data_IF_769201525242
#
_entry.id   IF_769201525242
#
_cell.length_a   1.000
_cell.length_b   1.000
_cell.length_c   1.000
_cell.angle_alpha   90.00
_cell.angle_beta   90.00
_cell.angle_gamma   90.00
#
_symmetry.space_group_name_H-M   'P 1'
#
loop_
_entity.id
_entity.type
_entity.pdbx_description
1 polymer ?
#
# COMPACT_ATOMS: atom_id res chain seq x y z
N UNK A 1 11.56 1.09 53.21
CA UNK A 1 13.09 0.79 51.58
C UNK A 1 13.12 -0.65 51.12
N UNK A 2 12.91 -1.99 51.77
CA UNK A 2 12.79 -2.51 51.14
C UNK A 2 11.76 -3.15 49.80
N UNK A 3 10.85 -2.82 49.88
CA UNK A 3 9.93 -2.73 48.63
C UNK A 3 10.05 -2.09 47.42
N UNK A 4 10.69 -0.54 48.11
CA UNK A 4 11.56 0.36 46.67
C UNK A 4 12.41 -0.59 46.08
N UNK A 5 13.40 -0.79 46.60
CA UNK A 5 14.26 -1.60 46.52
C UNK A 5 13.75 -2.92 45.18
N UNK A 6 12.90 -3.90 45.75
CA UNK A 6 12.30 -5.00 45.31
C UNK A 6 12.09 -4.45 43.89
N UNK A 7 11.23 -3.28 44.05
CA UNK A 7 10.05 -3.18 42.63
C UNK A 7 11.14 -2.26 41.66
N UNK A 8 12.70 -1.95 42.35
CA UNK A 8 13.43 -1.14 41.23
C UNK A 8 14.13 -2.51 40.27
N UNK A 9 14.76 -3.69 41.44
CA UNK A 9 15.17 -4.60 41.18
C UNK A 9 14.12 -5.37 40.15
N UNK A 10 13.10 -5.22 40.44
CA UNK A 10 11.94 -6.05 39.15
C UNK A 10 11.82 -5.20 38.16
N UNK A 11 11.90 -4.08 38.16
CA UNK A 11 12.27 -3.12 36.72
C UNK A 11 13.29 -3.24 36.19
N UNK A 12 14.68 -3.21 36.74
CA UNK A 12 15.77 -3.37 35.84
C UNK A 12 16.17 -4.83 35.38
N UNK A 13 15.35 -5.22 36.01
CA UNK A 13 15.30 -7.15 35.12
C UNK A 13 14.56 -7.19 34.03
N UNK A 14 13.63 -6.74 34.36
CA UNK A 14 12.75 -6.50 33.13
C UNK A 14 13.18 -5.85 31.61
N UNK A 15 13.60 -4.78 32.19
CA UNK A 15 14.47 -3.51 31.31
C UNK A 15 15.79 -4.45 30.60
N UNK A 16 16.32 -5.58 31.40
CA UNK A 16 17.56 -5.94 30.94
C UNK A 16 16.92 -7.36 29.85
N UNK A 17 16.00 -8.29 30.83
CA UNK A 17 14.99 -9.58 29.69
C UNK A 17 14.52 -8.16 27.98
N UNK A 18 13.71 -7.31 28.17
CA UNK A 18 13.45 -7.06 26.98
C UNK A 18 14.67 -6.42 26.04
N UNK A 19 16.13 -5.92 26.45
CA UNK A 19 16.75 -5.53 25.90
C UNK A 19 17.55 -6.90 25.46
N UNK A 20 17.77 -7.86 26.15
CA UNK A 20 18.17 -9.74 25.09
C UNK A 20 17.13 -9.72 24.62
N UNK A 21 15.61 -10.15 24.77
CA UNK A 21 14.83 -9.90 23.43
C UNK A 21 15.14 -8.90 21.72
N UNK A 22 14.94 -7.95 22.61
CA UNK A 22 15.09 -6.85 21.35
C UNK A 22 16.68 -6.84 20.57
N UNK A 23 17.75 -7.93 21.12
CA UNK A 23 18.73 -8.27 20.18
C UNK A 23 19.18 -9.32 19.58
N UNK A 24 18.49 -10.28 19.56
CA UNK A 24 17.74 -11.31 19.43
C UNK A 24 17.67 -11.46 17.56
N UNK A 25 18.46 -11.76 16.86
CA UNK A 25 17.97 -11.88 15.80
C UNK A 25 16.72 -12.61 14.80
N UNK A 26 16.41 -11.40 13.78
CA UNK A 26 15.28 -11.42 13.25
C UNK A 26 16.19 -11.37 11.40
N UNK A 27 14.77 -11.65 10.52
CA UNK A 27 15.31 -11.29 9.17
C UNK A 27 14.51 -10.66 8.49
N UNK A 28 15.33 -10.12 7.55
CA UNK A 28 14.38 -9.18 6.81
C UNK A 28 14.17 -9.73 5.09
N UNK A 29 13.80 -9.15 4.30
CA UNK A 29 14.35 -9.43 2.80
C UNK A 29 13.99 -8.64 1.75
N UNK A 30 14.97 -8.66 0.36
CA UNK A 30 15.21 -7.46 0.18
C UNK A 30 15.10 -8.43 -1.82
N UNK A 31 14.94 -7.77 -2.04
CA UNK A 31 15.10 -8.36 -3.64
C UNK A 31 15.40 -7.31 -4.81
N UNK A 32 16.59 -7.79 -5.45
CA UNK A 32 17.00 -6.67 -6.52
C UNK A 32 17.22 -7.73 -7.63
N UNK A 33 16.61 -7.21 -8.71
CA UNK A 33 16.90 -7.84 -10.39
C UNK A 33 15.90 -9.43 -9.94
N UNK A 34 14.80 -9.04 -9.13
CA UNK A 34 13.81 -10.45 -8.75
C UNK A 34 14.62 -11.59 -8.37
N UNK A 35 15.89 -11.06 -7.49
CA UNK A 35 16.47 -11.93 -6.51
C UNK A 35 16.09 -11.81 -5.17
N UNK A 36 15.48 -12.39 -4.45
CA UNK A 36 15.10 -12.63 -3.29
C UNK A 36 16.44 -12.99 -2.52
N UNK A 37 16.67 -12.24 -1.78
CA UNK A 37 18.11 -12.17 -0.32
C UNK A 37 17.10 -11.69 0.90
N UNK A 38 17.72 -12.91 1.59
CA UNK A 38 17.47 -12.76 3.05
C UNK A 38 18.30 -11.98 4.36
N UNK A 39 18.28 -11.13 4.87
CA UNK A 39 19.19 -9.95 5.40
C UNK A 39 18.75 -10.64 7.54
N UNK A 40 20.26 -11.20 8.16
CA UNK A 40 19.96 -10.74 9.53
C UNK A 40 19.83 -9.21 9.76
N UNK A 41 19.18 -9.53 10.81
CA UNK A 41 19.01 -7.67 11.51
C UNK A 41 18.80 -8.28 12.83
N UNK A 42 19.39 -7.28 14.16
CA UNK A 42 18.78 -7.58 15.63
C UNK A 42 17.58 -6.88 15.27
N UNK A 43 16.39 -7.76 16.34
CA UNK A 43 14.88 -7.33 16.44
C UNK A 43 14.72 -5.79 16.70
N UNK A 44 15.41 -5.35 17.73
CA UNK A 44 15.05 -3.71 17.77
C UNK A 44 14.88 -2.70 16.45
N UNK A 45 16.19 -3.43 15.13
CA UNK A 45 16.37 -2.88 14.82
C UNK A 45 14.92 -3.09 13.34
N UNK A 46 14.46 -3.90 13.36
CA UNK A 46 12.98 -4.17 12.65
C UNK A 46 12.02 -3.54 12.90
N UNK A 47 12.20 -3.17 14.71
CA UNK A 47 10.77 -2.81 15.22
C UNK A 47 11.09 -1.06 15.23
N UNK A 48 12.05 -0.50 14.91
CA UNK A 48 12.10 0.96 15.06
C UNK A 48 12.39 1.32 13.87
N UNK A 49 12.61 -0.06 12.52
CA UNK A 49 12.27 0.74 11.05
C UNK A 49 11.31 0.61 10.53
N UNK A 50 10.26 -0.02 11.33
CA UNK A 50 8.71 -0.42 11.24
C UNK A 50 8.00 0.86 11.61
N UNK A 51 8.26 1.63 12.81
CA UNK A 51 7.14 2.90 13.70
C UNK A 51 8.18 4.00 12.81
N UNK A 52 9.27 4.11 12.31
CA UNK A 52 10.28 4.94 11.48
C UNK A 52 9.14 5.04 10.17
N UNK A 53 9.20 4.38 9.69
CA UNK A 53 7.78 3.77 8.18
C UNK A 53 6.48 4.47 8.51
N UNK A 54 6.23 3.70 9.61
CA UNK A 54 4.90 4.28 9.86
C UNK A 54 4.57 6.01 10.34
N UNK A 55 5.19 6.58 11.10
CA UNK A 55 5.22 7.91 11.30
C UNK A 55 5.42 9.08 9.86
N UNK A 56 6.36 8.13 9.32
CA UNK A 56 6.55 8.73 7.58
C UNK A 56 5.37 8.48 7.16
N UNK A 57 4.24 7.73 6.44
CA UNK A 57 3.40 7.49 5.87
C UNK A 57 2.22 8.50 6.72
N UNK A 58 2.33 8.57 7.71
CA UNK A 58 1.52 9.63 8.85
C UNK A 58 1.47 10.74 8.14
N UNK A 59 2.99 11.30 8.28
CA UNK A 59 3.36 12.30 7.70
C UNK A 59 2.99 12.76 6.33
N UNK A 60 3.66 11.94 5.65
CA UNK A 60 3.76 12.47 4.25
C UNK A 60 2.22 12.26 3.48
N UNK A 61 1.15 11.33 3.88
CA UNK A 61 -0.82 11.51 4.04
C UNK A 61 -1.12 12.61 4.41
N UNK A 62 -0.66 13.17 5.51
CA UNK A 62 -1.26 13.79 5.94
C UNK A 62 -0.69 15.52 5.49
N UNK A 63 0.84 15.62 5.00
CA UNK A 63 0.84 16.32 4.12
C UNK A 63 0.20 16.87 2.61
N UNK A 64 0.27 15.56 2.20
CA UNK A 64 -0.13 15.27 0.72
C UNK A 64 -1.82 15.87 0.78
N UNK A 65 -2.26 15.71 1.62
CA UNK A 65 -4.04 16.11 1.74
C UNK A 65 -4.84 16.90 2.59
N UNK A 66 -3.45 17.95 3.67
CA UNK A 66 -3.78 18.93 4.81
C UNK A 66 -4.87 19.79 4.58
N UNK A 67 -5.31 20.33 2.90
CA UNK A 67 -6.12 21.13 2.84
C UNK A 67 -7.27 20.41 2.13
N UNK A 68 -7.92 19.18 2.47
CA UNK A 68 -8.85 18.40 1.56
C UNK A 68 -9.52 18.12 2.36
N UNK A 69 -10.68 17.82 2.44
CA UNK A 69 -12.14 17.72 3.39
C UNK A 69 -12.42 16.48 3.28
N UNK A 70 -12.98 15.79 2.13
CA UNK A 70 -13.59 14.85 1.36
C UNK A 70 -12.75 13.31 1.67
N UNK A 71 -13.12 12.46 1.41
CA UNK A 71 -12.19 11.33 1.06
C UNK A 71 -12.11 11.16 -0.03
N UNK A 72 -12.66 11.72 -1.10
CA UNK A 72 -12.99 11.49 -2.31
C UNK A 72 -11.52 12.23 -2.92
N UNK A 73 -11.78 13.67 -2.49
CA UNK A 73 -10.62 14.36 -2.84
C UNK A 73 -9.03 13.85 -2.62
N UNK A 74 -9.29 13.37 -1.36
CA UNK A 74 -7.53 13.04 -0.37
C UNK A 74 -7.26 11.54 -1.67
N UNK A 75 -8.18 10.88 -1.82
CA UNK A 75 -7.92 9.64 -2.76
C UNK A 75 -7.21 10.10 -4.23
N UNK A 76 -7.82 11.23 -4.96
CA UNK A 76 -8.01 11.65 -5.78
C UNK A 76 -6.57 12.17 -6.06
N UNK A 77 -6.04 13.52 -4.91
CA UNK A 77 -4.79 13.68 -4.60
C UNK A 77 -4.00 12.44 -4.56
N UNK A 78 -4.15 11.92 -3.92
CA UNK A 78 -2.57 10.66 -3.86
C UNK A 78 -2.71 9.93 -4.70
N UNK A 79 -3.70 10.07 -5.61
CA UNK A 79 -3.36 9.04 -7.07
C UNK A 79 -2.80 9.92 -7.82
N UNK A 80 -3.26 10.92 -8.23
CA UNK A 80 -2.43 12.49 -8.78
C UNK A 80 -0.49 12.28 -8.37
N UNK A 81 -0.41 12.39 -7.05
CA UNK A 81 0.77 12.40 -6.40
C UNK A 81 1.34 11.56 -6.43
N UNK A 82 1.17 10.33 -6.43
CA UNK A 82 1.58 9.19 -6.63
C UNK A 82 2.06 9.16 -8.16
N UNK A 83 1.59 9.17 -9.33
CA UNK A 83 1.67 9.66 -10.67
C UNK A 83 3.24 10.33 -11.26
N UNK A 84 2.67 12.01 -10.43
CA UNK A 84 3.59 12.89 -10.80
C UNK A 84 5.24 12.51 -10.05
N UNK A 85 4.66 11.79 -9.03
CA UNK A 85 6.11 11.68 -8.38
C UNK A 85 7.20 11.02 -8.49
N UNK A 86 6.31 9.21 -8.49
CA UNK A 86 7.21 8.25 -8.66
C UNK A 86 7.40 7.90 -10.44
N UNK A 87 8.41 7.71 -10.84
CA UNK A 87 9.13 7.49 -12.30
C UNK A 87 8.73 5.94 -12.81
N UNK A 88 8.81 5.72 -13.67
CA UNK A 88 8.82 4.60 -14.50
C UNK A 88 10.29 3.92 -14.09
N UNK A 89 10.67 2.78 -13.82
CA UNK A 89 11.58 1.90 -13.33
C UNK A 89 12.76 2.44 -14.77
N UNK A 90 13.70 3.23 -14.42
CA UNK A 90 14.88 3.45 -15.15
C UNK A 90 15.49 1.86 -16.13
N UNK A 91 15.53 1.86 -17.00
CA UNK A 91 16.85 0.67 -17.59
C UNK A 91 17.62 0.87 -16.86
N UNK A 92 18.51 1.50 -16.62
CA UNK A 92 20.09 1.79 -16.06
C UNK A 92 20.25 1.21 -14.57
N UNK A 93 19.20 0.92 -13.98
CA UNK A 93 19.00 0.88 -12.78
C UNK A 93 18.30 -0.57 -12.24
N UNK A 94 18.67 -1.17 -10.92
CA UNK A 94 18.32 -2.50 -10.37
C UNK A 94 16.76 -1.99 -10.18
N UNK A 95 15.81 -3.14 -10.68
CA UNK A 95 14.70 -3.41 -9.77
C UNK A 95 15.03 -3.65 -8.59
N UNK A 96 14.36 -2.87 -7.77
CA UNK A 96 14.42 -3.44 -5.70
C UNK A 96 12.78 -3.33 -5.90
N UNK A 97 13.04 -4.34 -5.02
CA UNK A 97 11.57 -4.94 -4.36
C UNK A 97 12.22 -4.95 -3.00
N UNK A 98 11.33 -3.95 -2.65
CA UNK A 98 11.28 -3.66 -0.80
C UNK A 98 10.36 -2.80 -0.34
N UNK A 99 10.39 -2.37 1.06
CA UNK A 99 9.24 -1.98 1.84
C UNK A 99 9.02 -0.77 0.74
N UNK A 100 7.19 -0.68 1.14
CA UNK A 100 6.89 0.88 0.17
C UNK A 100 7.35 2.01 0.29
N UNK A 101 8.03 2.24 1.59
CA UNK A 101 8.32 3.77 1.66
C UNK A 101 9.44 3.85 0.97
N UNK A 102 10.52 2.76 0.59
CA UNK A 102 11.80 2.92 0.02
C UNK A 102 11.50 3.55 -1.75
N UNK A 103 10.33 2.90 -2.49
CA UNK A 103 9.44 2.95 -3.31
C UNK A 103 9.70 4.99 -3.25
N UNK A 104 9.16 5.34 -2.40
CA UNK A 104 8.90 6.65 -2.46
C UNK A 104 9.84 7.73 -2.34
N UNK A 105 10.97 7.12 -1.11
CA UNK A 105 12.48 7.67 -1.24
C UNK A 105 13.12 7.51 -2.29
N UNK A 106 13.27 6.25 -2.85
CA UNK A 106 14.16 5.99 -4.90
C UNK A 106 13.35 7.32 -5.14
N UNK A 107 12.37 7.38 -5.01
CA UNK A 107 11.55 7.94 -6.45
C UNK A 107 11.09 7.38 -7.74
N UNK A 108 11.65 6.04 -7.75
CA UNK A 108 11.33 5.55 -9.18
C UNK A 108 10.64 3.91 -8.91
N UNK A 109 9.96 3.10 -9.55
CA UNK A 109 9.50 2.05 -9.37
C UNK A 109 9.46 1.16 -10.26
N UNK A 110 8.48 -0.05 -10.49
CA UNK A 110 7.78 -0.88 -11.44
C UNK A 110 6.08 -0.71 -11.05
N UNK A 111 5.14 -1.43 -11.64
CA UNK A 111 4.22 -0.99 -11.88
C UNK A 111 3.28 -1.55 -10.52
N UNK A 112 3.85 -2.77 -9.70
CA UNK A 112 3.40 -2.96 -8.98
C UNK A 112 3.91 -1.72 -7.28
N UNK A 113 5.00 -1.10 -7.58
CA UNK A 113 5.51 -0.22 -6.26
C UNK A 113 4.27 1.12 -6.13
N UNK A 114 4.01 1.71 -7.44
CA UNK A 114 3.24 2.48 -7.80
C UNK A 114 1.85 2.35 -7.40
N UNK A 115 1.57 1.01 -7.41
CA UNK A 115 -0.09 0.79 -6.65
C UNK A 115 0.00 0.12 -5.28
N UNK A 116 1.00 -0.11 -4.51
CA UNK A 116 1.59 -0.37 -3.14
C UNK A 116 1.70 0.83 -3.07
N UNK A 117 1.97 1.78 -2.97
CA UNK A 117 2.57 3.38 -2.52
C UNK A 117 1.24 3.89 -2.28
N UNK A 118 0.20 3.99 -3.73
CA UNK A 118 -1.00 4.49 -3.45
C UNK A 118 -2.16 3.78 -2.73
N UNK A 119 -1.96 3.04 -2.53
CA UNK A 119 -2.78 1.64 -1.70
C UNK A 119 -2.53 2.12 -0.29
N UNK A 120 -1.29 2.05 -0.14
CA UNK A 120 -0.69 1.82 1.29
C UNK A 120 -1.20 3.49 1.32
N UNK A 121 -0.82 4.74 1.15
CA UNK A 121 -1.69 6.07 1.68
C UNK A 121 -2.69 6.34 1.29
N UNK A 122 -3.32 5.72 1.01
CA UNK A 122 -5.30 5.52 1.09
C UNK A 122 -5.91 5.14 2.69
N UNK A 123 -4.95 3.79 2.43
CA UNK A 123 -5.15 3.46 4.09
C UNK A 123 -4.85 4.32 5.40
N UNK A 124 -3.88 4.79 5.30
CA UNK A 124 -3.43 6.02 5.68
C UNK A 124 -4.07 7.20 6.09
N UNK A 125 -4.94 8.21 5.08
CA UNK A 125 -6.47 8.58 5.51
C UNK A 125 -7.46 7.99 5.64
N UNK A 126 -7.27 6.80 5.91
CA UNK A 126 -8.52 6.21 6.28
C UNK A 126 -9.57 5.71 5.27
N UNK A 127 -8.94 5.18 4.27
CA UNK A 127 -9.77 5.01 2.98
C UNK A 127 -8.99 3.28 2.66
N UNK A 128 -9.96 2.15 2.46
CA UNK A 128 -9.70 1.34 2.01
C UNK A 128 -8.96 1.08 1.06
N UNK A 129 -8.00 0.70 0.88
CA UNK A 129 -7.43 0.39 0.09
C UNK A 129 -6.53 -0.51 -0.25
N UNK A 130 -6.31 -1.27 -1.59
CA UNK A 130 -5.61 -2.62 -2.16
C UNK A 130 -5.37 -2.67 -3.34
N UNK A 131 -4.04 -3.12 -3.69
CA UNK A 131 -3.86 -3.68 -5.54
C UNK A 131 -4.17 -5.50 -5.39
N UNK A 132 -4.32 -5.66 -6.63
CA UNK A 132 -4.11 -6.91 -7.32
C UNK A 132 -3.72 -6.74 -8.68
N UNK A 133 -3.22 -8.22 -8.83
CA UNK A 133 -3.48 -8.64 -10.54
C UNK A 133 -4.51 -9.24 -11.52
N UNK A 134 -4.96 -7.89 -11.82
CA UNK A 134 -6.30 -8.30 -12.82
C UNK A 134 -5.73 -8.82 -13.85
N UNK A 135 -6.21 -10.30 -14.27
CA UNK A 135 -5.94 -10.80 -15.68
C UNK A 135 -7.23 -10.79 -16.93
N UNK A 136 -6.33 -10.53 -17.62
CA UNK A 136 -6.90 -10.81 -18.62
C UNK A 136 -7.17 -11.79 -19.25
N UNK A 137 -7.81 -12.88 -20.03
CA UNK A 137 -8.27 -14.27 -20.64
C UNK A 137 -7.52 -14.24 -21.48
N UNK A 138 -6.47 -13.57 -22.14
CA UNK A 138 -5.80 -13.58 -23.56
C UNK A 138 -4.86 -12.59 -24.08
N UNK A 139 -4.48 -11.92 -22.62
CA UNK A 139 -3.82 -10.47 -22.55
C UNK A 139 -2.81 -10.26 -21.66
N UNK A 140 -2.63 -10.95 -20.72
CA UNK A 140 -1.71 -11.54 -19.49
C UNK A 140 -1.99 -10.91 -18.11
N UNK A 141 -1.62 -9.98 -17.47
CA UNK A 141 -2.06 -9.31 -16.19
C UNK A 141 -1.78 -8.30 -16.08
N UNK A 142 -2.46 -7.35 -15.56
CA UNK A 142 -2.32 -5.62 -15.09
C UNK A 142 -2.45 -5.54 -13.46
N UNK A 143 -1.44 -4.41 -12.80
CA UNK A 143 -2.02 -4.28 -11.21
C UNK A 143 -3.11 -3.42 -11.45
N UNK A 144 -4.00 -3.45 -10.60
CA UNK A 144 -4.81 -2.27 -10.34
C UNK A 144 -5.07 -2.18 -8.82
N UNK A 145 -5.03 -0.77 -8.88
CA UNK A 145 -5.34 -0.45 -7.01
C UNK A 145 -7.58 0.00 -7.06
N UNK A 146 -7.39 -0.89 -5.77
CA UNK A 146 -8.98 -1.09 -5.29
C UNK A 146 -9.23 -0.10 -4.52
N UNK A 147 -10.02 0.73 -4.57
CA UNK A 147 -10.03 1.79 -3.17
C UNK A 147 -11.76 1.66 -2.91
N UNK A 148 -12.35 1.60 -1.64
CA UNK A 148 -13.49 1.54 -0.99
C UNK A 148 -14.26 3.00 -1.09
N UNK A 149 -14.87 3.29 -1.26
CA UNK A 149 -15.74 5.07 -1.16
C UNK A 149 -17.39 4.52 -0.83
N UNK A 150 -18.11 5.72 -0.62
CA UNK A 150 -19.68 5.38 -0.13
C UNK A 150 -20.07 4.31 -1.04
N UNK A 151 -19.90 4.84 -2.22
CA UNK A 151 -20.48 4.20 -3.44
C UNK A 151 -20.64 2.66 -3.54
N UNK A 152 -18.94 2.24 -3.28
CA UNK A 152 -18.57 0.89 -3.40
C UNK A 152 -17.10 0.97 -3.99
N UNK A 153 -16.66 0.17 -4.87
CA UNK A 153 -14.80 0.07 -4.75
C UNK A 153 -14.72 0.36 -6.51
N UNK A 154 -13.98 1.46 -6.32
CA UNK A 154 -13.49 2.32 -7.21
C UNK A 154 -11.96 1.60 -7.78
N UNK A 155 -11.73 2.03 -9.45
CA UNK A 155 -10.33 1.65 -9.85
C UNK A 155 -9.19 2.43 -9.99
N UNK A 156 -8.21 2.58 -9.94
CA UNK A 156 -7.13 3.29 -10.52
C UNK A 156 -6.38 2.52 -10.78
N UNK A 157 -5.70 3.19 -12.07
CA UNK A 157 -4.13 2.98 -12.32
C UNK A 157 -3.36 3.46 -12.04
N UNK A 158 -2.32 3.74 -10.83
CA UNK A 158 -1.32 5.04 -10.41
C UNK A 158 -0.22 4.85 -11.51
N UNK A 159 -0.01 4.01 -12.23
CA UNK A 159 1.16 3.71 -12.96
C UNK A 159 1.17 4.36 -14.57
N UNK A 160 0.28 4.58 -15.10
CA UNK A 160 -0.88 4.50 -16.53
C UNK A 160 -1.24 6.04 -16.01
N UNK A 161 -1.49 6.81 -14.93
CA UNK A 161 -2.23 7.96 -14.92
C UNK A 161 -3.65 7.42 -14.95
N UNK A 162 -4.32 6.03 -15.02
CA UNK A 162 -5.79 6.26 -15.42
C UNK A 162 -6.45 5.91 -14.44
N UNK A 163 -8.15 6.14 -14.74
CA UNK A 163 -9.23 6.04 -13.59
C UNK A 163 -10.00 5.75 -14.66
N UNK A 164 -11.14 5.86 -14.08
CA UNK A 164 -12.76 4.92 -14.53
C UNK A 164 -14.22 5.87 -14.05
N UNK A 165 -14.43 6.41 -14.84
CA UNK A 165 -15.67 7.33 -14.82
C UNK A 165 -16.92 6.13 -15.27
N UNK A 166 -18.53 6.05 -14.97
CA UNK A 166 -19.65 6.09 -15.52
C UNK A 166 -20.22 7.04 -16.58
N UNK A 167 -21.22 6.92 -17.12
CA UNK A 167 -21.79 7.64 -17.65
C UNK A 167 -22.26 9.33 -17.48
N UNK A 168 -22.34 9.18 -16.02
CA UNK A 168 -22.61 10.32 -15.64
C UNK A 168 -21.65 11.28 -15.24
N UNK A 169 -19.92 11.01 -15.34
CA UNK A 169 -18.90 11.27 -14.62
C UNK A 169 -18.55 10.91 -13.15
N UNK A 170 -18.81 10.00 -12.71
CA UNK A 170 -18.74 10.30 -11.78
C UNK A 170 -17.82 9.00 -11.51
N UNK A 171 -16.73 8.68 -10.76
CA UNK A 171 -16.07 7.10 -10.56
C UNK A 171 -16.82 6.29 -10.82
N UNK A 172 -16.34 5.44 -11.96
CA UNK A 172 -17.12 3.95 -12.01
C UNK A 172 -16.85 3.20 -10.62
N UNK A 173 -17.74 2.57 -10.24
CA UNK A 173 -17.95 1.24 -9.27
C UNK A 173 -17.49 -0.11 -10.52
N UNK A 174 -17.05 -1.32 -9.04
CA UNK A 174 -16.75 -2.00 -10.14
C UNK A 174 -18.04 -2.86 -10.49
N UNK A 175 -19.29 -2.45 -10.43
CA UNK A 175 -20.65 -3.28 -10.65
C UNK A 175 -20.75 -2.22 -11.70
N UNK A 176 -21.15 -1.41 -11.80
CA UNK A 176 -20.95 -0.47 -12.93
C UNK A 176 -19.82 -0.35 -13.98
N UNK A 177 -18.87 -0.88 -13.81
CA UNK A 177 -17.36 -1.76 -14.79
C UNK A 177 -17.88 -3.29 -14.86
N UNK A 178 -18.69 -3.73 -14.77
CA UNK A 178 -19.05 -5.36 -14.83
C UNK A 178 -20.41 -5.19 -15.71
N UNK A 179 -20.91 -3.64 -15.71
CA UNK A 179 -22.23 -3.64 -17.00
C UNK A 179 -22.28 -2.98 -17.65
N UNK A 180 -20.34 -2.77 -17.94
CA UNK A 180 -20.51 -1.63 -19.00
C UNK A 180 -20.56 -0.35 -19.14
N UNK A 181 -20.95 -0.05 -18.05
CA UNK A 181 -20.80 1.43 -17.47
C UNK A 181 -19.64 1.84 -17.32
N UNK A 182 -18.86 2.59 -17.83
CA UNK A 182 -17.86 3.18 -17.41
C UNK A 182 -16.75 3.79 -19.27
N UNK A 183 -16.10 4.60 -18.47
CA UNK A 183 -15.10 5.08 -19.79
C UNK A 183 -13.88 5.65 -18.92
N UNK A 184 -12.70 5.51 -19.65
CA UNK A 184 -11.61 5.77 -19.13
C UNK A 184 -11.13 7.30 -19.16
N UNK A 185 -10.69 7.90 -18.21
CA UNK A 185 -10.22 9.32 -17.94
C UNK A 185 -8.69 8.83 -17.74
N UNK A 186 -8.01 10.43 -17.91
CA UNK A 186 -6.42 10.24 -17.58
C UNK A 186 -6.21 11.65 -17.06
N UNK A 187 -4.91 11.48 -15.95
CA UNK A 187 -4.09 12.30 -15.73
C UNK A 187 -3.30 13.38 -16.84
N UNK A 188 -2.58 12.85 -17.69
CA UNK A 188 -1.84 12.93 -18.87
C UNK A 188 -2.91 12.91 -20.25
N UNK A 189 -3.01 13.41 -21.14
CA UNK A 189 -3.76 12.63 -22.54
C UNK A 189 -2.93 11.59 -23.23
N UNK A 190 -2.03 11.03 -22.23
CA UNK A 190 -0.85 9.69 -22.95
C UNK A 190 -2.05 8.59 -23.87
N UNK A 191 -1.40 7.70 -24.69
CA UNK A 191 -1.65 7.15 -25.77
C UNK A 191 -2.43 5.35 -25.03
N UNK A 192 -2.81 5.73 -23.87
CA UNK A 192 -3.40 4.36 -23.63
C UNK A 192 -5.40 4.20 -23.83
N UNK A 193 -5.66 3.46 -24.31
CA UNK A 193 -6.83 3.45 -24.63
C UNK A 193 -7.69 2.53 -23.74
N UNK A 194 -8.95 3.23 -24.16
CA UNK A 194 -9.96 2.07 -23.39
C UNK A 194 -9.87 0.41 -23.98
N UNK A 195 -9.44 0.52 -25.11
CA UNK A 195 -9.49 -1.02 -25.85
C UNK A 195 -7.98 -1.19 -24.65
N UNK A 196 -7.69 -0.87 -24.43
CA UNK A 196 -6.09 -1.56 -23.80
C UNK A 196 -6.79 -2.08 -22.14
N UNK A 197 -7.86 -1.90 -21.33
CA UNK A 197 -8.34 -2.03 -20.56
C UNK A 197 -9.62 -2.50 -20.36
N UNK A 198 -10.16 -2.94 -21.58
CA UNK A 198 -11.40 -4.10 -21.78
C UNK A 198 -11.33 -5.27 -21.85
N UNK A 199 -10.01 -5.71 -22.16
CA UNK A 199 -9.97 -7.83 -21.55
C UNK A 199 -9.74 -7.62 -20.38
N UNK A 200 -9.70 -6.56 -19.21
CA UNK A 200 -9.29 -7.18 -17.79
C UNK A 200 -10.61 -6.72 -17.17
N UNK A 201 -11.37 -5.86 -17.67
CA UNK A 201 -12.71 -4.93 -16.52
C UNK A 201 -13.53 -6.27 -17.10
N UNK A 202 -13.60 -6.94 -17.98
CA UNK A 202 -14.66 -8.22 -18.68
C UNK A 202 -14.98 -8.69 -17.42
N UNK A 203 -14.41 -9.09 -16.32
CA UNK A 203 -14.64 -10.07 -15.22
C UNK A 203 -13.56 -9.82 -13.98
N UNK A 204 -13.79 -8.72 -13.54
CA UNK A 204 -13.70 -7.89 -12.14
C UNK A 204 -14.44 -8.95 -11.23
N UNK A 205 -13.69 -9.17 -10.08
CA UNK A 205 -13.90 -9.53 -8.50
C UNK A 205 -14.79 -9.10 -7.96
N UNK A 206 -16.25 -9.57 -7.69
CA UNK A 206 -17.17 -8.87 -6.68
C UNK A 206 -16.37 -9.45 -5.15
N UNK A 207 -16.43 -7.80 -4.47
CA UNK A 207 -15.80 -7.81 -3.69
C UNK A 207 -16.58 -6.93 -2.09
N UNK A 208 -16.65 -7.88 -1.35
CA UNK A 208 -17.26 -7.08 -0.25
C UNK A 208 -16.78 -6.50 1.00
N UNK A 209 -15.96 -7.40 1.16
CA UNK A 209 -14.85 -6.36 1.95
C UNK A 209 -13.92 -6.96 2.04
N UNK A 210 -12.08 -5.97 2.91
CA UNK A 210 -10.92 -6.93 2.21
C UNK A 210 -10.49 -6.91 3.86
N UNK A 211 -9.99 -8.41 4.48
CA UNK A 211 -9.24 -8.49 5.09
C UNK A 211 -7.90 -7.46 5.46
N UNK A 212 -7.10 -8.36 6.40
CA UNK A 212 -5.51 -7.91 6.31
C UNK A 212 -5.01 -8.39 5.58
N UNK A 213 -4.34 -6.93 4.43
CA UNK A 213 -3.59 -7.08 3.30
C UNK A 213 -2.17 -6.26 3.44
N UNK A 214 -1.67 -6.40 2.52
CA UNK A 214 -0.24 -5.32 2.42
C UNK A 214 -0.18 -4.35 2.49
N UNK A 215 -1.22 -3.28 2.27
CA UNK A 215 -1.62 -2.31 1.92
C UNK A 215 -2.33 -1.85 3.29
N UNK A 216 -2.59 -2.43 3.88
CA UNK A 216 -3.28 -1.98 5.87
C UNK A 216 -2.26 -2.33 6.84
N UNK A 217 -1.49 -3.59 6.68
CA UNK A 217 -0.57 -3.96 7.31
C UNK A 217 0.62 -2.94 7.49
N UNK A 218 0.94 -2.02 6.80
CA UNK A 218 2.07 -1.22 7.01
C UNK A 218 1.76 0.06 8.43
N UNK A 219 0.55 -0.71 9.06
CA UNK A 219 -0.15 0.03 10.30
C UNK A 219 0.43 -1.54 11.28
N UNK A 220 0.86 -0.05 12.35
CA UNK A 220 1.17 -1.27 13.63
C UNK A 220 0.23 -2.16 14.16
N UNK A 221 -0.76 -1.33 14.05
CA UNK A 221 -1.82 -1.88 15.22
C UNK A 221 -2.87 -3.19 13.90
N UNK A 222 -2.92 -2.83 12.96
CA UNK A 222 -3.37 -4.00 11.82
C UNK A 222 -2.48 -4.96 11.90
N UNK A 223 -1.09 -4.86 11.81
CA UNK A 223 0.01 -5.46 11.57
C UNK A 223 -0.15 -6.78 12.87
N UNK A 224 -0.48 -6.13 14.10
CA UNK A 224 -0.52 -6.71 15.30
C UNK A 224 -2.13 -7.89 15.11
N UNK A 225 -3.44 -6.94 14.61
CA UNK A 225 -4.23 -7.86 14.60
C UNK A 225 -3.89 -8.71 13.66
N UNK A 226 -2.95 -8.58 12.91
CA UNK A 226 -2.81 -9.92 11.68
C UNK A 226 -2.34 -11.15 12.57
N UNK A 227 -1.41 -10.47 13.20
CA UNK A 227 -0.37 -11.35 14.19
C UNK A 227 -1.70 -12.61 14.84
N UNK A 228 -2.40 -11.70 15.82
CA UNK A 228 -3.63 -12.73 16.92
C UNK A 228 -4.34 -12.91 15.89
N UNK A 229 -4.79 -12.91 14.64
CA UNK A 229 -5.63 -13.61 14.11
C UNK A 229 -4.74 -14.85 13.19
N UNK A 230 -4.03 -15.00 13.13
CA UNK A 230 -3.11 -15.98 13.25
C UNK A 230 -2.79 -16.92 13.93
N UNK A 231 -2.57 -16.70 15.38
CA UNK A 231 -2.31 -17.59 16.76
C UNK A 231 -3.96 -18.38 16.75
N UNK A 232 -4.76 -18.52 16.20
CA UNK A 232 -5.90 -19.31 15.87
C UNK A 232 -6.70 -19.68 17.75
N UNK A 233 -7.14 -18.31 17.92
CA UNK A 233 -7.23 -17.97 19.22
C UNK A 233 -9.38 -17.81 18.70
#
# INVERSE_FOLDING_TARGET
MRNKILFLSFLLLLFFAMAAVLNTKSITKQGINYHVSAIEIPLYLKVLNFYDRHYNYKWLAKRITKSLETKEEKVFRLFQWTYETIQPQPKSLPVMDDHVWNVYVRGYGVSDNFHDLFTTLCNYVGVDGFFFWVKAKDSGHIGMSFVKLEKGWVLFDPFRGGYFVNKLGSWATIEEINQHNWKLEKLIPAEISESFYSPYLENLPILDEIGLVRANTQSPMNRLLLAIQKMDF
#
